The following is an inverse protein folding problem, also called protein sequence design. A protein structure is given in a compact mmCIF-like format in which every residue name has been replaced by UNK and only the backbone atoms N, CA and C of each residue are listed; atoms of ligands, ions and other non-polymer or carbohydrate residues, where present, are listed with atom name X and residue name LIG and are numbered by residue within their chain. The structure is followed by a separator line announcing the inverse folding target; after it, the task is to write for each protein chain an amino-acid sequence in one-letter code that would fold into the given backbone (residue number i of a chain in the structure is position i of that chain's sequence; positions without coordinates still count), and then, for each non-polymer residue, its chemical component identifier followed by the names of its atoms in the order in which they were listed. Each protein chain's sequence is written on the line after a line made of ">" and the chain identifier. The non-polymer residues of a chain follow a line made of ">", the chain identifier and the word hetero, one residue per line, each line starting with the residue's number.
data_IF_596716750776
#
_entry.id   IF_596716750776
#
_cell.length_a   1.000
_cell.length_b   1.000
_cell.length_c   1.000
_cell.angle_alpha   90.00
_cell.angle_beta   90.00
_cell.angle_gamma   90.00
#
_symmetry.space_group_name_H-M   'P 1'
#
loop_
_entity.id
_entity.type
_entity.pdbx_description
1 polymer ?
#
# COMPACT_ATOMS: atom_id res chain seq x y z
N UNK A 1 -9.85 0.17 -31.37
CA UNK A 1 -8.97 1.45 -31.14
C UNK A 1 -8.25 0.83 -30.28
N UNK A 2 -6.94 1.56 -30.38
CA UNK A 2 -5.81 1.04 -29.85
C UNK A 2 -5.05 2.19 -29.20
N UNK A 3 -4.86 2.25 -27.85
CA UNK A 3 -4.38 3.18 -27.03
C UNK A 3 -3.25 3.96 -27.66
N UNK A 4 -2.84 5.46 -27.59
CA UNK A 4 -2.34 5.57 -28.64
C UNK A 4 -2.27 6.63 -29.80
N UNK A 5 -3.35 5.85 -30.87
CA UNK A 5 -3.37 6.59 -31.93
C UNK A 5 -4.02 7.98 -31.64
N UNK A 6 -3.94 8.89 -32.56
CA UNK A 6 -4.23 10.11 -32.81
C UNK A 6 -5.90 9.96 -33.09
N UNK A 7 -6.60 9.50 -33.65
CA UNK A 7 -8.00 9.19 -33.61
C UNK A 7 -8.59 9.25 -31.88
N UNK A 8 -8.02 8.86 -31.17
CA UNK A 8 -7.93 8.55 -30.11
C UNK A 8 -7.97 9.92 -29.29
N UNK A 9 -7.07 10.84 -29.56
CA UNK A 9 -6.37 11.82 -29.07
C UNK A 9 -7.40 12.77 -29.06
N UNK A 10 -8.25 13.18 -30.26
CA UNK A 10 -9.07 14.28 -30.41
C UNK A 10 -10.18 13.99 -29.65
N UNK A 11 -10.53 13.20 -28.75
CA UNK A 11 -11.50 12.82 -28.18
C UNK A 11 -11.40 12.39 -26.84
N UNK A 12 -11.18 13.61 -25.96
CA UNK A 12 -11.30 14.14 -24.37
C UNK A 12 -10.96 12.33 -23.53
N UNK A 13 -10.45 11.55 -23.90
CA UNK A 13 -10.85 10.18 -22.92
C UNK A 13 -9.42 10.11 -22.40
N UNK A 14 -9.14 10.40 -21.25
CA UNK A 14 -7.93 10.21 -20.84
C UNK A 14 -8.15 9.43 -19.80
N UNK A 15 -7.85 8.15 -20.45
CA UNK A 15 -7.59 6.38 -20.14
C UNK A 15 -6.46 7.17 -18.57
N UNK A 16 -7.16 6.61 -17.70
CA UNK A 16 -5.80 6.26 -16.69
C UNK A 16 -4.67 5.19 -17.17
N UNK A 17 -3.94 5.03 -17.46
CA UNK A 17 -3.03 4.23 -17.72
C UNK A 17 -2.45 3.23 -16.56
N UNK A 18 -2.76 3.34 -15.23
CA UNK A 18 -2.56 2.85 -14.52
C UNK A 18 -4.06 1.51 -13.79
N UNK A 19 -5.22 2.22 -14.49
CA UNK A 19 -6.12 0.97 -14.64
C UNK A 19 -6.43 0.24 -16.06
N UNK A 20 -5.58 0.44 -16.74
CA UNK A 20 -5.45 -0.40 -17.84
C UNK A 20 -4.29 -1.22 -17.85
N UNK A 21 -3.53 -0.62 -17.53
CA UNK A 21 -2.07 -2.03 -17.03
C UNK A 21 -2.26 -2.54 -15.69
N UNK A 22 -2.75 -1.77 -14.52
CA UNK A 22 -2.84 -2.49 -12.78
C UNK A 22 -1.74 -1.83 -12.44
N UNK A 23 -2.36 -0.80 -11.53
CA UNK A 23 -1.28 0.01 -10.47
C UNK A 23 -1.04 -1.28 -9.44
N UNK A 24 0.16 -1.45 -8.77
CA UNK A 24 0.38 -2.64 -7.96
C UNK A 24 0.01 -1.86 -6.60
N UNK A 25 -0.63 -2.60 -5.87
CA UNK A 25 -1.34 -2.54 -4.67
C UNK A 25 -0.44 -2.03 -4.05
N UNK A 26 -1.01 -1.59 -2.63
CA UNK A 26 -0.01 -0.96 -1.73
C UNK A 26 0.83 -2.46 -0.92
N UNK A 27 0.54 -3.20 -1.07
CA UNK A 27 1.32 -4.87 -0.61
C UNK A 27 2.38 -5.10 -1.57
N UNK A 28 2.13 -5.19 -2.71
CA UNK A 28 2.51 -4.56 -3.87
C UNK A 28 4.07 -4.21 -3.82
N UNK A 29 3.59 -2.84 -3.73
CA UNK A 29 4.83 -1.95 -3.70
C UNK A 29 5.58 -1.82 -2.04
N UNK A 30 5.14 -1.90 -1.10
CA UNK A 30 5.50 -2.56 -0.10
C UNK A 30 6.60 -4.17 0.25
N UNK A 31 6.36 -4.92 -0.56
CA UNK A 31 7.17 -5.77 -0.43
C UNK A 31 8.59 -5.70 -2.16
N UNK A 32 8.39 -4.88 -2.90
CA UNK A 32 8.82 -4.57 -3.70
C UNK A 32 9.99 -3.38 -2.96
N UNK A 33 9.91 -3.38 -2.45
CA UNK A 33 10.61 -1.53 -1.80
C UNK A 33 11.49 -3.04 -1.14
N UNK A 34 10.81 -3.50 0.24
CA UNK A 34 11.72 -4.41 1.11
C UNK A 34 12.80 -5.77 0.11
N UNK A 35 12.31 -5.93 -0.94
CA UNK A 35 13.08 -6.89 -2.09
C UNK A 35 14.41 -5.82 -2.53
N UNK A 36 14.25 -4.94 -2.97
CA UNK A 36 14.87 -4.49 -3.17
C UNK A 36 16.30 -4.33 -2.18
N UNK A 37 15.91 -3.64 -1.30
CA UNK A 37 16.65 -3.57 0.31
C UNK A 37 17.25 -5.13 0.54
N UNK A 38 16.78 -6.04 0.37
CA UNK A 38 17.16 -7.53 0.64
C UNK A 38 17.99 -7.73 -0.63
N UNK A 39 18.18 -7.54 -1.52
CA UNK A 39 18.75 -7.85 -2.57
C UNK A 39 20.38 -6.84 -2.70
N UNK A 40 20.02 -5.92 -2.69
CA UNK A 40 21.30 -4.48 -1.88
C UNK A 40 21.85 -5.24 -0.82
N UNK A 41 21.56 -5.72 0.25
CA UNK A 41 22.38 -6.81 1.27
C UNK A 41 22.77 -7.78 1.08
N UNK A 42 23.04 -8.26 0.00
CA UNK A 42 23.00 -9.47 -0.57
C UNK A 42 22.15 -10.75 -0.09
N UNK A 43 21.11 -10.83 0.08
CA UNK A 43 20.05 -11.82 0.48
C UNK A 43 18.86 -11.76 -0.74
N UNK A 44 18.37 -13.43 -0.84
CA UNK A 44 17.80 -13.21 -2.00
C UNK A 44 16.00 -12.28 -1.60
N UNK A 45 15.49 -12.04 -2.70
CA UNK A 45 13.99 -11.27 -3.13
C UNK A 45 13.23 -12.74 -2.43
N UNK A 46 12.15 -11.83 -2.12
CA UNK A 46 11.25 -13.09 -1.53
C UNK A 46 9.67 -12.52 -1.60
N UNK A 47 8.90 -11.80 -2.43
CA UNK A 47 8.25 -11.72 -2.90
C UNK A 47 7.23 -11.49 -2.10
N UNK A 48 6.28 -11.62 -2.63
CA UNK A 48 4.73 -11.66 -1.33
C UNK A 48 4.71 -13.28 -0.52
N UNK A 49 5.54 -14.32 -0.65
CA UNK A 49 5.35 -15.45 -0.13
C UNK A 49 5.52 -15.34 1.09
N UNK A 50 5.81 -14.41 1.85
CA UNK A 50 6.51 -13.52 3.11
C UNK A 50 5.65 -12.80 3.71
N UNK A 51 5.20 -12.07 2.86
CA UNK A 51 3.77 -11.07 3.34
C UNK A 51 4.38 -10.14 3.88
N UNK A 52 4.11 -8.85 4.27
CA UNK A 52 4.01 -7.90 5.50
C UNK A 52 3.46 -8.17 6.68
N UNK A 53 4.28 -8.37 7.38
CA UNK A 53 3.95 -8.41 9.16
C UNK A 53 3.12 -7.65 9.64
N UNK A 54 1.94 -7.71 10.01
CA UNK A 54 1.32 -7.08 10.90
C UNK A 54 1.86 -5.97 12.26
N UNK A 55 2.07 -5.11 12.10
CA UNK A 55 2.66 -4.53 13.33
C UNK A 55 2.52 -4.58 14.29
N UNK A 56 1.07 -5.22 14.60
CA UNK A 56 0.82 -5.42 16.33
C UNK A 56 0.40 -6.81 16.02
N UNK A 57 0.80 -7.59 15.48
CA UNK A 57 0.78 -8.87 16.15
C UNK A 57 0.93 -9.92 16.89
N UNK A 58 2.43 -9.28 17.53
CA UNK A 58 2.71 -9.09 18.99
C UNK A 58 1.74 -8.49 20.15
N UNK A 59 0.85 -7.12 19.59
CA UNK A 59 -0.17 -6.84 20.42
C UNK A 59 -0.81 -7.84 21.50
N UNK A 60 -0.57 -7.25 22.98
CA UNK A 60 -1.26 -8.84 23.57
C UNK A 60 -2.78 -8.37 23.53
N UNK A 61 -3.98 -9.26 23.29
CA UNK A 61 -5.41 -8.66 23.01
C UNK A 61 -5.30 -8.12 24.58
N UNK A 62 -6.20 -7.60 25.05
CA UNK A 62 -6.66 -6.56 26.53
C UNK A 62 -7.95 -5.77 25.76
N UNK A 63 -8.24 -5.73 27.14
CA UNK A 63 -9.45 -4.33 26.96
C UNK A 63 -8.77 -2.48 26.89
N UNK A 64 -9.32 -1.90 26.59
CA UNK A 64 -8.68 -0.81 25.79
C UNK A 64 -8.08 -0.42 27.48
N UNK A 65 -6.81 0.33 26.97
CA UNK A 65 -5.85 1.01 27.96
C UNK A 65 -6.50 2.59 28.42
N UNK A 66 -5.43 3.22 29.36
CA UNK A 66 -5.83 4.40 29.30
C UNK A 66 -5.91 5.30 28.25
N UNK A 67 -4.57 4.71 27.41
CA UNK A 67 -4.04 5.63 26.60
C UNK A 67 -4.84 5.58 25.27
N UNK A 68 -5.39 4.19 24.69
CA UNK A 68 -6.73 4.24 23.93
C UNK A 68 -7.80 5.14 24.65
N UNK A 69 -8.45 5.01 25.55
CA UNK A 69 -9.60 6.27 26.67
C UNK A 69 -8.84 7.83 25.56
N UNK A 70 -8.09 8.12 26.03
CA UNK A 70 -7.50 9.33 26.00
C UNK A 70 -7.09 9.78 24.47
N UNK A 71 -7.29 8.64 23.54
CA UNK A 71 -7.29 8.91 22.20
C UNK A 71 -8.20 9.52 21.79
N UNK A 72 -9.39 8.37 22.28
CA UNK A 72 -10.57 8.42 21.82
C UNK A 72 -11.57 9.92 22.44
N UNK A 73 -10.82 10.14 23.58
CA UNK A 73 -11.42 11.70 24.33
C UNK A 73 -10.94 12.51 23.30
N UNK A 74 -9.52 12.21 22.54
CA UNK A 74 -8.54 13.69 22.24
C UNK A 74 -9.83 13.52 20.54
N UNK A 75 -10.24 12.59 19.81
CA UNK A 75 -10.70 12.30 18.36
C UNK A 75 -11.95 13.15 19.01
N UNK A 76 -12.69 12.68 19.98
CA UNK A 76 -14.09 13.36 20.57
C UNK A 76 -13.85 15.17 20.52
N UNK A 77 -12.79 15.71 21.04
CA UNK A 77 -12.37 17.03 21.09
C UNK A 77 -12.11 17.47 19.49
N UNK A 78 -12.45 16.81 18.80
CA UNK A 78 -12.55 17.17 17.29
C UNK A 78 -11.47 18.88 17.26
N UNK A 79 -10.04 18.19 17.48
CA UNK A 79 -9.22 19.46 17.22
C UNK A 79 -8.59 19.27 15.96
#
# INVERSE_FOLDING_TARGET
>A
AIAGSPEVAAGGFKIDLSKLFGAPDAIEIAAQERDVELVAVGRDAVGLNVGIPKRQDGKPHGPKDDLDSLMDQLDDLGL
#
